data_IF_973103743417
#
_entry.id   IF_973103743417
#
_cell.length_a   1.000
_cell.length_b   1.000
_cell.length_c   1.000
_cell.angle_alpha   90.00
_cell.angle_beta   90.00
_cell.angle_gamma   90.00
#
_symmetry.space_group_name_H-M   'P 1'
#
loop_
_entity.id
_entity.type
_entity.pdbx_description
1 polymer ?
#
# COMPACT_ATOMS: atom_id res chain seq x y z
N UNK A 1 -11.40 -8.64 16.01
CA UNK A 1 -10.79 -7.72 15.65
C UNK A 1 -10.36 -7.55 13.79
N UNK A 2 -10.15 -6.19 13.52
CA UNK A 2 -10.51 -5.97 12.18
C UNK A 2 -8.97 -5.13 11.81
N UNK A 3 -8.47 -6.47 10.52
CA UNK A 3 -7.10 -6.16 10.00
C UNK A 3 -7.04 -5.58 8.67
N UNK A 4 -6.53 -4.17 8.84
CA UNK A 4 -6.50 -3.44 7.39
C UNK A 4 -4.82 -3.37 7.12
N UNK A 5 -5.39 -3.09 5.94
CA UNK A 5 -3.96 -2.18 4.93
C UNK A 5 -3.38 -0.71 5.15
N UNK A 6 -2.82 0.01 5.68
CA UNK A 6 -2.37 1.92 5.15
C UNK A 6 -1.91 2.15 4.00
N UNK A 7 -2.69 3.11 3.78
CA UNK A 7 -2.21 3.70 2.12
C UNK A 7 -0.98 4.28 2.59
N UNK A 8 -1.28 5.26 3.74
CA UNK A 8 -0.22 5.76 4.65
C UNK A 8 -0.33 6.45 6.41
N UNK A 9 1.09 6.27 6.44
CA UNK A 9 1.29 6.70 7.52
C UNK A 9 1.58 7.94 8.24
N UNK A 10 1.42 8.91 9.08
CA UNK A 10 1.29 10.12 9.06
C UNK A 10 2.07 10.13 10.95
N UNK A 11 3.36 10.61 10.08
CA UNK A 11 4.51 10.86 11.48
C UNK A 11 4.02 11.75 12.56
N UNK A 12 3.35 12.86 12.09
CA UNK A 12 3.45 13.86 13.41
C UNK A 12 2.12 13.45 14.09
N UNK A 13 1.16 12.74 13.62
CA UNK A 13 -0.46 12.94 14.41
C UNK A 13 -0.35 10.96 14.83
N UNK A 14 0.56 10.26 14.63
CA UNK A 14 0.01 8.99 15.02
C UNK A 14 -1.20 8.03 13.71
N UNK A 15 -1.18 8.71 12.58
CA UNK A 15 -2.73 8.55 12.01
C UNK A 15 -2.19 7.34 10.80
N UNK A 16 -3.30 6.61 10.99
CA UNK A 16 -3.34 5.86 9.68
C UNK A 16 -4.10 6.52 8.50
N UNK A 17 -4.00 6.55 7.16
CA UNK A 17 -4.79 7.16 6.09
C UNK A 17 -5.50 5.35 5.28
N UNK A 18 -6.20 5.70 5.07
CA UNK A 18 -7.40 4.13 3.79
C UNK A 18 -8.05 5.25 3.26
N UNK A 19 -7.58 4.52 1.89
CA UNK A 19 -8.30 4.95 0.79
C UNK A 19 -9.34 3.75 -0.02
N UNK A 20 -10.74 3.86 -0.43
CA UNK A 20 -11.05 3.03 -0.68
C UNK A 20 -12.69 3.54 -1.40
N UNK A 21 -12.97 2.53 -2.41
CA UNK A 21 -14.34 3.55 -2.97
C UNK A 21 -15.63 2.17 -2.59
N UNK A 22 -15.39 1.49 -1.73
CA UNK A 22 -16.47 0.50 -1.52
C UNK A 22 -16.86 0.47 0.24
N UNK A 23 -16.39 1.24 1.07
CA UNK A 23 -16.29 1.73 2.28
C UNK A 23 -16.41 0.44 3.21
N UNK A 24 -15.77 -0.81 2.54
CA UNK A 24 -14.87 -1.50 3.39
C UNK A 24 -14.45 -1.92 4.30
N UNK A 25 -13.38 -0.86 4.16
CA UNK A 25 -12.44 -0.22 5.21
C UNK A 25 -12.85 0.37 6.03
N UNK A 26 -13.88 1.37 6.21
CA UNK A 26 -14.58 2.07 6.97
C UNK A 26 -15.18 1.34 8.09
N UNK A 27 -16.14 -0.36 7.42
CA UNK A 27 -16.62 -1.08 8.12
C UNK A 27 -15.59 -2.05 9.14
N UNK A 28 -14.54 -2.60 8.30
CA UNK A 28 -13.02 -3.11 8.89
C UNK A 28 -12.62 -2.44 10.31
N UNK A 29 -12.62 -0.67 10.16
CA UNK A 29 -12.41 0.11 11.12
C UNK A 29 -13.07 0.25 12.44
N UNK A 30 -14.46 0.43 11.94
CA UNK A 30 -15.47 1.08 13.18
C UNK A 30 -15.51 0.17 13.80
N UNK A 31 -16.07 -1.28 13.45
CA UNK A 31 -16.75 -2.34 14.04
C UNK A 31 -16.25 -3.25 14.94
N UNK A 32 -15.22 -3.79 14.84
CA UNK A 32 -14.63 -4.61 15.72
C UNK A 32 -13.78 -3.63 16.62
N UNK A 33 -13.43 -4.26 18.08
CA UNK A 33 -13.04 -3.77 19.49
C UNK A 33 -12.03 -3.64 19.33
N UNK A 34 -11.16 -4.32 18.41
CA UNK A 34 -9.57 -4.37 18.33
C UNK A 34 -9.26 -4.41 16.39
N UNK A 35 -8.02 -3.03 16.13
CA UNK A 35 -8.09 -2.80 14.79
C UNK A 35 -6.33 -2.73 14.87
N UNK A 36 -5.95 -3.47 14.09
CA UNK A 36 -4.88 -3.64 13.52
C UNK A 36 -4.58 -3.03 11.86
N UNK A 37 -3.58 -1.95 11.82
CA UNK A 37 -3.01 -1.72 10.76
C UNK A 37 -2.12 -1.93 10.20
N UNK A 38 -1.54 -2.64 9.24
CA UNK A 38 -0.56 -3.29 8.44
C UNK A 38 0.06 -2.74 7.39
N UNK A 39 0.88 -2.13 7.00
CA UNK A 39 2.26 -1.76 5.86
C UNK A 39 3.73 -1.32 5.72
N UNK A 40 4.22 -1.61 4.78
CA UNK A 40 5.47 -1.67 4.90
C UNK A 40 5.87 -0.10 5.41
N UNK A 41 7.04 0.30 5.77
CA UNK A 41 7.80 1.51 6.75
C UNK A 41 8.30 2.67 5.16
N UNK A 42 7.95 2.22 4.38
CA UNK A 42 7.89 2.97 3.11
C UNK A 42 6.87 3.60 3.07
N UNK A 43 5.71 3.69 3.30
CA UNK A 43 4.26 4.22 3.85
C UNK A 43 4.40 5.49 4.91
N UNK A 44 4.82 5.85 5.92
CA UNK A 44 5.27 6.78 6.68
C UNK A 44 5.48 7.72 5.62
N UNK A 45 4.48 8.71 5.87
CA UNK A 45 4.71 10.24 5.54
C UNK A 45 4.70 11.06 6.43
N UNK A 46 5.22 12.54 6.43
CA UNK A 46 5.78 13.79 7.74
C UNK A 46 3.95 13.88 8.12
N UNK A 47 3.66 14.35 6.87
CA UNK A 47 2.05 15.17 7.50
C UNK A 47 0.79 14.72 6.97
N UNK A 48 0.53 15.74 7.37
CA UNK A 48 -1.33 15.28 7.24
C UNK A 48 -1.10 15.68 5.50
N UNK A 49 -0.42 17.06 5.54
CA UNK A 49 -0.89 17.66 3.81
C UNK A 49 -0.25 17.24 2.79
N UNK A 50 0.75 16.44 3.61
CA UNK A 50 2.05 15.64 2.91
C UNK A 50 0.94 14.29 2.28
N UNK A 51 0.18 13.49 3.40
CA UNK A 51 -1.02 12.10 3.05
C UNK A 51 -1.77 12.80 1.91
N UNK A 52 -2.59 14.52 2.37
CA UNK A 52 -3.44 14.68 1.94
C UNK A 52 -3.59 14.90 0.02
N UNK A 53 -2.22 15.49 -0.10
CA UNK A 53 -1.44 15.89 -1.81
C UNK A 53 -1.79 14.10 -2.02
N UNK A 54 -0.92 13.24 -1.41
CA UNK A 54 -0.66 11.80 -2.09
C UNK A 54 -1.87 11.33 -2.26
N UNK A 55 -2.75 11.06 -1.55
CA UNK A 55 -4.19 10.89 -1.70
C UNK A 55 -4.88 11.57 -3.22
N UNK A 56 -4.77 12.63 -2.86
CA UNK A 56 -5.40 12.95 -4.77
C UNK A 56 -4.51 12.71 -6.07
N UNK A 57 -2.99 12.28 -5.91
CA UNK A 57 -2.48 11.67 -6.64
C UNK A 57 -3.06 10.21 -7.02
N UNK A 58 -2.89 9.37 -5.72
CA UNK A 58 -3.13 7.86 -6.18
C UNK A 58 -4.80 7.95 -6.62
N UNK A 59 -5.49 8.59 -6.64
CA UNK A 59 -6.83 8.46 -6.84
C UNK A 59 -7.13 8.60 -8.15
N UNK A 60 -6.41 9.83 -8.76
CA UNK A 60 -6.69 10.29 -10.09
C UNK A 60 -5.46 9.55 -10.90
N UNK A 61 -4.34 8.74 -10.60
CA UNK A 61 -3.38 7.75 -11.52
C UNK A 61 -4.43 6.69 -11.21
N UNK A 62 -5.00 5.90 -10.33
CA UNK A 62 -5.68 4.82 -10.32
C UNK A 62 -6.84 4.37 -11.00
N UNK A 63 -7.53 5.35 -10.46
CA UNK A 63 -9.07 5.35 -11.80
C UNK A 63 -9.64 6.98 -12.18
N UNK A 64 -8.16 7.70 -12.34
CA UNK A 64 -8.72 9.07 -12.71
C UNK A 64 -9.98 9.81 -11.83
N UNK A 65 -10.32 9.93 -10.97
CA UNK A 65 -11.18 10.17 -10.04
C UNK A 65 -10.02 11.38 -9.13
N UNK A 66 -10.83 12.30 -9.15
CA UNK A 66 -10.62 13.80 -8.16
C UNK A 66 -10.12 13.64 -6.96
N UNK A 67 -11.11 12.64 -6.30
CA UNK A 67 -10.87 11.96 -5.10
C UNK A 67 -11.75 10.65 -4.85
N UNK A 68 -11.52 10.17 -3.89
CA UNK A 68 -12.04 8.41 -3.59
C UNK A 68 -13.32 9.03 -3.08
N UNK A 69 -14.36 8.05 -2.72
CA UNK A 69 -15.18 8.15 -2.14
C UNK A 69 -15.18 7.86 -0.67
N UNK A 70 -14.52 7.22 -0.16
CA UNK A 70 -14.15 7.30 1.38
C UNK A 70 -12.41 7.07 1.64
N UNK A 71 -11.87 8.12 2.56
CA UNK A 71 -10.84 8.83 2.92
C UNK A 71 -11.18 8.29 4.80
N UNK A 72 -10.50 7.57 4.97
CA UNK A 72 -10.99 7.24 6.13
C UNK A 72 -9.32 8.20 7.29
N UNK A 73 -9.39 8.55 8.45
CA UNK A 73 -8.01 9.26 8.77
C UNK A 73 -8.05 8.71 10.51
N UNK A 74 -7.67 7.45 10.90
CA UNK A 74 -7.76 7.52 12.05
C UNK A 74 -6.67 7.59 13.41
N UNK A 75 -6.58 8.10 14.14
CA UNK A 75 -5.36 8.66 14.48
C UNK A 75 -5.32 7.78 16.19
N UNK A 76 -6.33 6.85 16.66
CA UNK A 76 -6.30 6.08 17.48
C UNK A 76 -7.48 5.52 17.68
N UNK A 77 -7.55 5.00 18.95
CA UNK A 77 -8.79 3.99 19.55
C UNK A 77 -10.34 5.24 20.00
N UNK A 78 -11.02 5.06 20.10
CA UNK A 78 -12.20 6.01 20.52
C UNK A 78 -12.30 6.43 21.85
N UNK A 79 -12.51 7.52 21.22
CA UNK A 79 -12.49 8.44 23.10
C UNK A 79 -13.60 7.97 24.46
N UNK A 80 -13.65 8.60 25.26
CA UNK A 80 -14.83 8.37 26.20
C UNK A 80 -15.95 8.85 25.77
N UNK A 81 -16.56 8.15 25.52
CA UNK A 81 -18.06 8.64 25.20
C UNK A 81 -17.97 8.74 23.77
N UNK A 82 -17.49 7.74 22.59
CA UNK A 82 -17.49 7.43 21.17
C UNK A 82 -17.94 6.23 21.56
N UNK A 83 -19.26 5.77 20.23
CA UNK A 83 -20.11 4.53 20.22
C UNK A 83 -19.23 3.88 18.95
N UNK A 84 -18.80 4.46 18.53
CA UNK A 84 -18.17 3.86 17.19
C UNK A 84 -17.22 3.78 17.25
N UNK A 85 -15.75 2.63 16.77
CA UNK A 85 -14.83 2.74 16.37
C UNK A 85 -13.82 1.70 17.41
N UNK A 86 -12.52 1.08 17.30
CA UNK A 86 -11.51 0.20 18.35
C UNK A 86 -11.74 0.61 19.43
N UNK A 87 -11.93 -0.11 20.43
CA UNK A 87 -11.53 0.23 21.82
C UNK A 87 -9.85 0.24 21.97
N UNK A 88 -9.02 -0.71 20.70
CA UNK A 88 -7.77 -0.45 20.80
C UNK A 88 -7.08 -0.77 19.46
N UNK A 89 -6.19 -0.25 19.55
CA UNK A 89 -5.68 0.02 18.10
C UNK A 89 -3.83 -0.30 17.73
N UNK A 90 -3.76 -0.46 16.38
CA UNK A 90 -1.99 -1.27 16.57
C UNK A 90 -1.70 -1.03 15.36
N UNK A 91 -0.47 -0.52 15.17
CA UNK A 91 0.46 0.16 13.83
C UNK A 91 1.33 -1.08 13.83
N UNK A 92 1.69 -2.03 12.60
CA UNK A 92 2.54 -3.17 12.25
C UNK A 92 3.18 -2.25 11.08
N UNK A 93 4.21 -1.69 11.02
CA UNK A 93 5.27 -1.27 10.15
C UNK A 93 6.56 -2.49 9.69
N UNK A 94 6.08 -2.86 8.56
CA UNK A 94 6.84 -4.03 7.97
C UNK A 94 7.95 -3.95 7.30
N UNK A 95 9.29 -3.96 7.59
CA UNK A 95 10.21 -3.78 6.74
C UNK A 95 11.00 -4.54 6.01
N UNK A 96 10.88 -6.04 6.55
CA UNK A 96 11.00 -6.89 4.79
C UNK A 96 11.92 -6.34 4.33
N UNK A 97 13.06 -6.12 4.12
CA UNK A 97 14.19 -5.66 3.34
C UNK A 97 13.85 -3.71 2.66
N UNK A 98 12.90 -3.40 3.47
CA UNK A 98 13.01 -2.23 2.84
C UNK A 98 13.48 -1.23 2.86
N UNK A 99 14.62 -1.58 4.44
CA UNK A 99 15.13 -0.66 5.10
C UNK A 99 16.83 -0.81 4.25
N UNK A 100 17.26 -2.33 3.65
CA UNK A 100 18.28 -2.47 2.86
C UNK A 100 18.04 -1.85 1.47
N UNK A 101 16.75 -1.32 0.90
CA UNK A 101 16.69 -0.81 -0.30
C UNK A 101 16.70 0.54 -0.25
N UNK A 102 16.10 1.50 0.61
CA UNK A 102 16.62 2.62 1.22
C UNK A 102 17.50 2.81 1.23
N UNK A 103 19.34 2.16 1.52
CA UNK A 103 20.42 2.65 1.62
C UNK A 103 20.88 2.07 0.06
N UNK A 104 20.20 2.20 -0.76
CA UNK A 104 20.97 1.27 -1.54
C UNK A 104 20.68 2.76 -2.84
N UNK A 105 21.01 2.62 -3.96
CA UNK A 105 21.54 3.25 -4.99
C UNK A 105 19.63 3.42 -5.81
N UNK A 106 18.88 2.84 -5.60
CA UNK A 106 17.98 2.38 -6.32
C UNK A 106 16.47 2.74 -5.25
N UNK A 107 16.51 3.48 -4.28
CA UNK A 107 15.91 3.74 -3.19
C UNK A 107 14.84 4.54 -3.34
N UNK A 108 14.67 5.17 -4.81
CA UNK A 108 13.78 5.28 -5.80
C UNK A 108 12.45 5.25 -5.36
N UNK A 109 12.52 3.66 -5.59
CA UNK A 109 11.65 2.70 -6.01
C UNK A 109 10.81 2.71 -4.72
N UNK A 110 11.36 2.89 -3.55
CA UNK A 110 10.19 2.93 -2.68
C UNK A 110 9.28 4.47 -2.56
N UNK A 111 9.95 5.23 -3.25
CA UNK A 111 8.40 6.34 -3.21
C UNK A 111 7.13 5.89 -4.30
N UNK A 112 7.14 4.97 -4.39
CA UNK A 112 5.78 4.13 -5.33
C UNK A 112 4.87 3.97 -4.27
N UNK A 113 4.04 4.84 -4.49
CA UNK A 113 2.75 4.72 -3.72
C UNK A 113 1.31 3.61 -3.88
N UNK A 114 1.66 3.17 -4.81
CA UNK A 114 1.05 1.78 -5.22
C UNK A 114 -0.44 2.16 -6.30
N UNK A 115 -0.32 3.54 -7.02
CA UNK A 115 -1.39 3.63 -7.82
C UNK A 115 -1.86 3.20 -9.02
N UNK A 116 -1.00 2.16 -9.56
CA UNK A 116 -0.98 1.62 -10.61
C UNK A 116 -1.06 2.27 -11.91
N UNK A 117 -0.50 3.41 -12.15
CA UNK A 117 -0.32 3.86 -13.23
C UNK A 117 0.61 3.12 -14.01
N UNK A 118 1.58 2.88 -13.95
CA UNK A 118 2.41 2.46 -14.62
C UNK A 118 2.21 0.85 -15.15
N UNK A 119 0.59 0.45 -14.55
CA UNK A 119 0.50 -1.14 -15.14
C UNK A 119 -0.59 -0.83 -15.81
N UNK A 120 -1.47 0.35 -16.09
CA UNK A 120 -1.96 0.85 -17.10
C UNK A 120 -1.81 1.15 -18.00
N UNK A 121 -0.12 1.23 -18.29
CA UNK A 121 0.46 1.46 -19.16
C UNK A 121 1.23 0.39 -20.16
N UNK A 122 1.42 -0.27 -19.04
CA UNK A 122 2.32 -1.45 -20.00
C UNK A 122 1.49 -2.71 -20.32
N UNK A 123 2.29 -2.84 -21.49
CA UNK A 123 2.11 -3.89 -22.60
C UNK A 123 2.04 -5.32 -22.22
N UNK A 124 3.16 -5.41 -21.58
CA UNK A 124 3.41 -6.86 -20.39
C UNK A 124 2.13 -7.26 -19.61
N UNK A 125 2.39 -6.07 -18.72
CA UNK A 125 0.95 -6.11 -17.67
C UNK A 125 -0.21 -6.47 -18.20
N UNK A 126 -0.87 -5.55 -19.51
CA UNK A 126 -2.12 -5.73 -20.05
C UNK A 126 -2.01 -7.46 -21.22
N UNK A 127 -1.38 -7.71 -21.13
CA UNK A 127 -0.81 -9.00 -21.87
C UNK A 127 -1.41 -10.06 -21.15
N UNK A 128 -0.70 -10.30 -19.95
CA UNK A 128 -0.22 -11.46 -18.88
C UNK A 128 -1.25 -11.31 -17.67
N UNK A 129 -1.63 -10.00 -17.03
CA UNK A 129 -1.86 -10.12 -15.76
C UNK A 129 -1.26 -10.16 -15.03
N UNK A 130 -1.48 -9.27 -13.82
CA UNK A 130 -1.19 -9.44 -12.07
C UNK A 130 -0.57 -10.78 -11.67
N UNK A 131 -1.49 -12.04 -11.82
CA UNK A 131 -0.85 -13.27 -11.33
C UNK A 131 0.63 -13.58 -11.81
N UNK A 132 0.66 -13.81 -12.78
CA UNK A 132 1.78 -14.00 -13.80
C UNK A 132 3.13 -13.75 -13.85
N UNK A 133 2.91 -12.31 -12.56
CA UNK A 133 4.48 -11.96 -12.09
C UNK A 133 5.00 -13.22 -10.36
N UNK A 134 4.00 -13.52 -10.41
CA UNK A 134 3.99 -14.33 -8.77
C UNK A 134 4.43 -14.06 -7.61
N UNK A 135 4.55 -12.98 -7.78
CA UNK A 135 4.86 -11.97 -5.94
C UNK A 135 3.73 -10.78 -5.96
N UNK A 136 3.09 -10.23 -4.94
CA UNK A 136 2.88 -9.06 -3.98
C UNK A 136 2.73 -7.82 -5.43
N UNK A 137 3.96 -7.56 -6.07
CA UNK A 137 4.21 -6.47 -6.87
C UNK A 137 4.09 -6.45 -7.86
N UNK A 138 3.17 -6.36 -9.32
CA UNK A 138 3.19 -6.81 -10.46
C UNK A 138 3.74 -5.61 -10.86
N UNK A 139 3.80 -5.81 -12.41
CA UNK A 139 3.72 -4.71 -13.36
C UNK A 139 5.68 -4.03 -12.92
N UNK A 140 6.02 -2.76 -14.02
CA UNK A 140 7.19 -2.56 -13.83
C UNK A 140 7.16 -1.88 -13.07
N UNK A 141 6.81 -1.13 -11.59
CA UNK A 141 7.91 -1.49 -10.15
C UNK A 141 7.52 -2.79 -9.87
N UNK A 142 6.77 -3.82 -9.75
CA UNK A 142 6.87 -5.09 -9.64
C UNK A 142 8.31 -6.03 -9.89
N UNK A 143 8.58 -5.66 -10.88
CA UNK A 143 10.01 -6.01 -11.79
C UNK A 143 11.03 -5.52 -11.23
N UNK A 144 10.93 -4.36 -10.75
CA UNK A 144 11.99 -3.58 -10.18
C UNK A 144 11.80 -4.01 -8.47
N UNK A 145 11.20 -3.68 -7.37
CA UNK A 145 10.90 -4.35 -6.12
C UNK A 145 11.12 -5.88 -5.85
N UNK A 146 10.32 -6.65 -6.60
CA UNK A 146 10.58 -7.95 -6.00
C UNK A 146 11.75 -8.46 -5.85
N UNK A 147 12.62 -8.07 -6.80
CA UNK A 147 14.03 -8.95 -7.11
C UNK A 147 15.15 -8.34 -5.83
N UNK A 148 14.48 -6.89 -4.92
CA UNK A 148 15.30 -5.85 -4.31
C UNK A 148 15.31 -6.83 -2.91
N UNK A 149 13.90 -7.22 -2.83
CA UNK A 149 13.14 -8.03 -1.60
C UNK A 149 13.51 -9.17 -1.09
N UNK A 150 13.81 -9.74 -2.39
CA UNK A 150 13.72 -11.30 -2.18
C UNK A 150 14.85 -12.62 -2.77
N UNK A 151 15.68 -11.25 -3.79
CA UNK A 151 16.86 -11.77 -4.79
C UNK A 151 16.27 -11.67 -5.87
N UNK A 152 17.10 -11.66 -7.09
CA UNK A 152 16.83 -12.20 -8.57
C UNK A 152 16.28 -13.41 -8.42
N UNK A 153 17.10 -14.45 -7.90
CA UNK A 153 16.98 -15.97 -8.23
C UNK A 153 15.49 -16.43 -7.59
N UNK A 154 15.04 -16.05 -6.61
CA UNK A 154 13.55 -15.96 -6.14
C UNK A 154 12.90 -15.72 -6.96
N UNK A 155 13.00 -14.47 -7.37
CA UNK A 155 12.08 -13.43 -8.22
C UNK A 155 11.94 -13.91 -9.29
N UNK A 156 12.82 -14.50 -10.18
CA UNK A 156 12.68 -15.47 -11.48
C UNK A 156 12.21 -16.60 -11.59
N UNK A 157 11.99 -17.78 -9.89
CA UNK A 157 11.19 -18.26 -9.72
C UNK A 157 9.93 -18.39 -9.20
N UNK A 158 9.55 -17.53 -9.01
CA UNK A 158 8.24 -17.37 -8.46
C UNK A 158 7.37 -17.09 -10.21
N UNK A 159 7.76 -16.40 -11.09
CA UNK A 159 6.94 -16.42 -12.20
C UNK A 159 6.74 -17.26 -12.95
N UNK A 160 5.47 -17.29 -13.63
CA UNK A 160 4.43 -18.07 -14.65
C UNK A 160 6.00 -18.50 -15.58
N UNK A 161 6.02 -20.06 -15.49
CA UNK A 161 6.83 -20.01 -16.89
C UNK A 161 6.77 -19.99 -18.34
N UNK A 162 5.31 -19.52 -18.79
CA UNK A 162 4.75 -18.76 -19.64
C UNK A 162 5.21 -17.12 -19.62
N UNK A 163 5.11 -16.61 -18.67
CA UNK A 163 5.59 -15.26 -18.64
C UNK A 163 7.15 -14.77 -18.37
N UNK A 164 7.70 -15.99 -18.01
CA UNK A 164 9.46 -15.65 -18.31
C UNK A 164 9.91 -15.92 -19.31
N UNK A 165 9.33 -15.39 -20.32
CA UNK A 165 9.65 -15.47 -21.99
C UNK A 165 8.99 -14.28 -22.20
N UNK A 166 8.76 -13.23 -21.70
CA UNK A 166 8.07 -11.96 -21.86
C UNK A 166 8.56 -11.25 -21.04
N UNK A 167 9.13 -11.21 -20.17
CA UNK A 167 9.45 -10.12 -19.21
C UNK A 167 11.18 -10.32 -19.02
#
# INVERSE_FOLDING_TARGET
MGISGGNFFVADTGSVVLITNEGNATLTTTLPKVHVAISGIEKIVPTLEDAATLTRLLTRSSTGQSISNYVDILTGPKGEGEFHGPEHMYFILVDSGRSGVLASDVREALRCIRCGACMNHCPVYQNIGGHSYGWVYPGPIGSILTPMYVGLKNALEALDPRSRRII
#
